data_IF_902195260015
#
_entry.id   IF_902195260015
#
_cell.length_a   1.000
_cell.length_b   1.000
_cell.length_c   1.000
_cell.angle_alpha   90.00
_cell.angle_beta   90.00
_cell.angle_gamma   90.00
#
_symmetry.space_group_name_H-M   'P 1'
#
loop_
_entity.id
_entity.type
_entity.pdbx_description
1 polymer ?
#
# COMPACT_ATOMS: atom_id res chain seq x y z
N UNK A 1 -11.87 -17.08 16.50
CA UNK A 1 -11.47 -18.53 17.62
C UNK A 1 -10.01 -18.72 17.57
N UNK A 2 -9.02 -18.22 16.52
CA UNK A 2 -8.34 -18.54 15.93
C UNK A 2 -7.18 -17.36 16.40
N UNK A 3 -7.39 -16.26 16.00
CA UNK A 3 -7.05 -15.10 16.31
C UNK A 3 -6.46 -14.95 17.56
N UNK A 4 -7.34 -14.80 18.82
CA UNK A 4 -6.95 -14.93 20.26
C UNK A 4 -5.47 -15.85 21.04
N UNK A 5 -5.41 -16.95 20.43
CA UNK A 5 -4.43 -17.52 20.95
C UNK A 5 -2.83 -17.12 19.93
N UNK A 6 -3.27 -16.47 19.03
CA UNK A 6 -1.90 -16.24 18.50
C UNK A 6 -1.44 -14.98 18.71
N UNK A 7 -2.26 -14.02 19.15
CA UNK A 7 -2.12 -12.75 20.16
C UNK A 7 -1.65 -13.23 21.42
N UNK A 8 -2.14 -14.14 22.65
CA UNK A 8 -1.62 -14.20 23.64
C UNK A 8 -0.33 -14.76 23.55
N UNK A 9 0.14 -16.11 22.58
CA UNK A 9 1.40 -16.54 22.06
C UNK A 9 2.42 -14.95 21.80
N UNK A 10 2.11 -14.31 20.70
CA UNK A 10 2.50 -13.14 20.63
C UNK A 10 3.10 -11.92 21.71
N UNK A 11 2.16 -11.79 22.71
CA UNK A 11 2.03 -11.15 24.10
C UNK A 11 3.38 -11.97 25.38
N UNK A 12 3.33 -12.86 25.16
CA UNK A 12 3.94 -13.92 25.94
C UNK A 12 5.72 -13.89 25.29
N UNK A 13 5.68 -13.70 24.43
CA UNK A 13 7.32 -13.11 23.53
C UNK A 13 8.07 -11.57 24.61
N UNK A 14 8.87 -11.58 25.31
CA UNK A 14 9.99 -10.46 25.46
C UNK A 14 10.14 -9.50 24.37
N UNK A 15 10.06 -8.42 25.21
CA UNK A 15 9.84 -7.26 24.19
C UNK A 15 11.65 -7.29 23.85
N UNK A 16 12.54 -7.39 24.49
CA UNK A 16 13.99 -7.35 24.28
C UNK A 16 14.27 -8.37 22.95
N UNK A 17 13.37 -9.52 23.03
CA UNK A 17 13.66 -10.69 22.33
C UNK A 17 12.85 -10.30 20.49
N UNK A 18 12.08 -9.61 20.92
CA UNK A 18 11.60 -9.02 19.39
C UNK A 18 12.55 -8.06 19.20
N UNK A 19 13.24 -6.95 19.75
CA UNK A 19 14.27 -6.17 19.78
C UNK A 19 15.51 -6.43 18.86
N UNK A 20 16.16 -7.39 19.95
CA UNK A 20 17.20 -8.47 18.93
C UNK A 20 16.80 -9.04 17.87
N UNK A 21 15.46 -9.55 17.41
CA UNK A 21 14.93 -10.17 16.10
C UNK A 21 14.79 -9.30 14.94
N UNK A 22 14.53 -8.17 15.25
CA UNK A 22 14.21 -7.15 14.70
C UNK A 22 15.54 -5.98 14.00
N UNK A 23 16.85 -5.90 15.15
CA UNK A 23 18.04 -5.50 14.97
C UNK A 23 19.13 -6.67 14.19
N UNK A 24 19.07 -7.99 14.45
CA UNK A 24 19.27 -8.93 13.95
C UNK A 24 19.46 -9.59 12.62
N UNK A 25 18.08 -9.75 12.71
CA UNK A 25 17.44 -10.77 11.27
C UNK A 25 16.28 -9.83 10.43
N UNK A 26 15.67 -8.96 11.16
CA UNK A 26 14.98 -7.86 10.20
C UNK A 26 15.77 -6.36 9.26
N UNK A 27 16.73 -6.18 10.16
CA UNK A 27 17.57 -5.34 9.96
C UNK A 27 17.72 -5.37 8.39
N UNK A 28 18.83 -6.23 9.02
CA UNK A 28 19.74 -6.78 7.09
C UNK A 28 18.89 -7.39 6.29
N UNK A 29 17.92 -7.67 6.48
CA UNK A 29 16.85 -8.06 5.23
C UNK A 29 16.48 -6.77 4.79
N UNK A 30 15.60 -5.89 5.64
CA UNK A 30 15.45 -4.75 5.30
C UNK A 30 16.60 -4.48 4.28
N UNK A 31 17.46 -4.13 4.50
CA UNK A 31 19.00 -3.53 4.25
C UNK A 31 18.99 -3.61 2.71
N UNK A 32 19.07 -5.54 2.75
CA UNK A 32 19.26 -5.91 1.50
C UNK A 32 17.98 -5.95 0.26
N UNK A 33 17.29 -5.92 0.53
CA UNK A 33 15.61 -5.25 -0.06
C UNK A 33 15.74 -4.07 -0.45
N UNK A 34 15.99 -3.15 0.21
CA UNK A 34 15.42 -1.91 0.34
C UNK A 34 14.99 -1.35 -1.05
N UNK A 35 15.68 -1.59 -2.46
CA UNK A 35 15.43 -0.89 -3.05
C UNK A 35 14.16 -1.59 -3.99
N UNK A 36 14.20 -2.96 -3.64
CA UNK A 36 12.68 -3.55 -4.48
C UNK A 36 11.68 -3.86 -3.03
N UNK A 37 11.75 -2.96 -1.79
CA UNK A 37 10.46 -2.79 -1.27
C UNK A 37 9.86 -1.14 -1.36
N UNK A 38 10.81 -0.43 -1.83
CA UNK A 38 10.67 0.87 -2.32
C UNK A 38 9.86 1.11 -3.63
N UNK A 39 9.90 -0.15 -4.62
CA UNK A 39 9.66 -0.47 -6.06
C UNK A 39 8.22 -0.62 -5.34
N UNK A 40 8.14 -2.15 -4.56
CA UNK A 40 7.02 -2.55 -3.97
C UNK A 40 5.61 -1.66 -3.77
N UNK A 41 6.26 -0.46 -3.20
CA UNK A 41 4.92 0.70 -2.85
C UNK A 41 4.44 0.93 -4.08
N UNK A 42 4.89 1.28 -5.38
CA UNK A 42 4.13 1.50 -6.58
C UNK A 42 4.04 0.06 -7.43
N UNK A 43 4.66 -0.81 -7.32
CA UNK A 43 4.53 -1.70 -8.43
C UNK A 43 2.82 -2.57 -7.70
N UNK A 44 2.87 -2.50 -6.39
CA UNK A 44 2.02 -3.70 -5.13
C UNK A 44 0.52 -2.82 -6.03
N UNK A 45 0.21 -1.51 -5.69
CA UNK A 45 -0.81 -0.46 -6.44
C UNK A 45 -1.45 -0.70 -7.59
N UNK A 46 -0.55 -0.69 -8.31
CA UNK A 46 -0.37 -0.64 -9.79
C UNK A 46 -1.04 -1.89 -10.30
N UNK A 47 -0.30 -3.20 -9.61
CA UNK A 47 -0.87 -4.53 -10.12
C UNK A 47 -2.53 -4.86 -9.95
N UNK A 48 -2.98 -4.21 -8.71
CA UNK A 48 -4.05 -4.21 -8.15
C UNK A 48 -5.30 -3.75 -8.46
N UNK A 49 -4.81 -2.69 -9.22
CA UNK A 49 -5.58 -1.43 -10.48
C UNK A 49 -5.60 -2.44 -11.22
N UNK A 50 -4.67 -2.77 -11.89
CA UNK A 50 -4.43 -3.34 -13.14
C UNK A 50 -5.19 -4.63 -13.47
N UNK A 51 -5.26 -5.57 -12.42
CA UNK A 51 -5.85 -7.00 -12.02
C UNK A 51 -7.51 -6.48 -12.24
N UNK A 52 -8.19 -5.39 -11.56
CA UNK A 52 -9.55 -4.96 -11.16
C UNK A 52 -10.07 -4.35 -12.62
N UNK A 53 -9.04 -3.80 -13.45
CA UNK A 53 -9.53 -3.75 -15.07
C UNK A 53 -9.45 -5.05 -15.74
N UNK A 54 -9.03 -5.88 -15.07
CA UNK A 54 -8.48 -7.01 -16.00
C UNK A 54 -9.62 -8.46 -15.92
N UNK A 55 -10.37 -7.98 -14.42
CA UNK A 55 -11.26 -8.52 -13.77
C UNK A 55 -12.98 -8.04 -14.87
N UNK A 56 -12.72 -6.81 -15.26
CA UNK A 56 -13.51 -6.39 -15.99
C UNK A 56 -13.67 -6.69 -17.34
N UNK A 57 -12.92 -6.67 -17.90
CA UNK A 57 -12.96 -7.13 -18.72
C UNK A 57 -13.12 -9.13 -19.11
N UNK A 58 -13.07 -9.96 -18.10
CA UNK A 58 -13.83 -10.91 -18.00
C UNK A 58 -15.11 -11.07 -18.54
N UNK A 59 -16.03 -11.63 -19.66
CA UNK A 59 -17.03 -12.36 -20.13
C UNK A 59 -17.92 -12.46 -18.71
N UNK A 60 -18.82 -11.65 -18.79
CA UNK A 60 -20.10 -11.88 -17.35
C UNK A 60 -20.29 -13.28 -17.04
N UNK A 61 -20.55 -14.46 -17.73
CA UNK A 61 -20.83 -15.21 -17.34
C UNK A 61 -19.54 -16.47 -16.37
N UNK A 62 -18.65 -15.63 -17.05
CA UNK A 62 -16.76 -16.22 -16.26
C UNK A 62 -16.69 -15.65 -15.11
N UNK A 63 -17.16 -14.06 -14.84
CA UNK A 63 -16.86 -13.40 -13.84
C UNK A 63 -18.04 -13.70 -12.75
N UNK A 64 -19.14 -13.83 -12.75
CA UNK A 64 -19.90 -14.78 -11.74
C UNK A 64 -19.37 -15.80 -11.29
N UNK A 65 -19.26 -17.11 -12.21
CA UNK A 65 -18.12 -18.08 -11.69
C UNK A 65 -17.41 -18.02 -10.67
N UNK A 66 -16.17 -17.07 -11.01
CA UNK A 66 -15.07 -16.70 -10.62
C UNK A 66 -15.31 -15.58 -9.70
N UNK A 67 -16.04 -15.28 -8.89
CA UNK A 67 -16.79 -14.13 -7.72
C UNK A 67 -16.37 -15.11 -6.42
N UNK A 68 -16.22 -14.00 -5.66
CA UNK A 68 -15.68 -14.96 -3.96
C UNK A 68 -14.30 -15.08 -3.97
N UNK A 69 -14.45 -16.54 -3.88
CA UNK A 69 -12.86 -17.34 -3.29
C UNK A 69 -11.94 -16.88 -4.63
N UNK A 70 -12.52 -17.66 -5.62
CA UNK A 70 -11.42 -17.26 -6.34
C UNK A 70 -11.08 -16.08 -6.93
N UNK A 71 -11.66 -15.19 -6.75
CA UNK A 71 -11.36 -13.85 -6.74
C UNK A 71 -10.45 -12.94 -5.83
N UNK A 72 -10.50 -13.46 -4.48
CA UNK A 72 -9.92 -12.93 -3.62
C UNK A 72 -8.53 -13.89 -3.53
N UNK A 73 -8.31 -15.14 -4.47
CA UNK A 73 -7.66 -15.71 -4.28
C UNK A 73 -6.52 -15.23 -5.70
N UNK A 74 -7.26 -14.84 -6.74
CA UNK A 74 -6.64 -14.27 -8.05
C UNK A 74 -5.64 -12.74 -6.98
N UNK A 75 -6.48 -11.96 -6.39
CA UNK A 75 -5.61 -10.86 -5.77
C UNK A 75 -4.76 -10.88 -4.92
N UNK A 76 -4.47 -12.34 -4.36
CA UNK A 76 -3.62 -12.79 -3.04
C UNK A 76 -2.70 -12.74 -4.37
N UNK A 77 -2.74 -14.07 -5.31
CA UNK A 77 -1.30 -13.72 -6.24
C UNK A 77 -1.38 -13.07 -6.95
N UNK A 78 -1.98 -12.12 -7.30
CA UNK A 78 -1.22 -10.67 -8.20
C UNK A 78 -0.41 -9.76 -7.03
N UNK A 79 -0.82 -10.04 -5.84
CA UNK A 79 0.13 -9.18 -5.03
C UNK A 79 1.28 -10.23 -5.03
N UNK A 80 1.14 -11.28 -4.63
CA UNK A 80 2.61 -12.07 -4.34
C UNK A 80 3.50 -12.19 -5.94
N UNK A 81 2.67 -11.50 -7.36
CA UNK A 81 3.49 -11.83 -8.42
C UNK A 81 3.85 -10.44 -8.14
N UNK A 82 3.50 -9.20 -7.97
CA UNK A 82 3.59 -7.74 -7.69
C UNK A 82 4.87 -7.91 -7.03
N UNK A 83 4.88 -8.28 -5.91
CA UNK A 83 6.33 -8.72 -5.08
C UNK A 83 7.44 -9.44 -5.50
N UNK A 84 7.31 -10.74 -6.42
CA UNK A 84 8.07 -10.84 -7.26
C UNK A 84 8.77 -10.39 -8.22
N UNK A 85 7.90 -9.25 -8.69
CA UNK A 85 8.36 -8.68 -9.68
C UNK A 85 9.00 -7.37 -9.05
N UNK A 86 8.84 -6.56 -8.19
CA UNK A 86 9.58 -5.48 -7.59
C UNK A 86 10.74 -6.61 -7.00
N UNK A 87 11.09 -7.40 -6.43
CA UNK A 87 12.13 -8.56 -6.32
C UNK A 87 12.94 -8.56 -6.92
N UNK A 88 12.75 -8.45 -8.31
CA UNK A 88 13.58 -8.73 -9.63
C UNK A 88 13.72 -7.18 -10.43
N UNK A 89 13.12 -6.33 -10.18
CA UNK A 89 13.21 -5.13 -10.78
C UNK A 89 14.03 -3.85 -9.45
N UNK A 90 14.19 -4.63 -8.50
CA UNK A 90 15.16 -3.93 -7.43
C UNK A 90 16.08 -3.79 -7.41
N UNK A 91 17.30 -4.48 -7.76
CA UNK A 91 18.53 -4.61 -8.45
C UNK A 91 19.04 -3.67 -9.44
N UNK A 92 18.02 -3.98 -10.73
CA UNK A 92 17.87 -3.09 -12.09
C UNK A 92 17.44 -1.31 -11.83
N UNK A 93 16.51 -1.13 -10.93
CA UNK A 93 16.39 0.18 -10.71
C UNK A 93 17.72 1.09 -9.79
N UNK A 94 18.15 -0.16 -8.82
CA UNK A 94 19.21 0.15 -8.10
C UNK A 94 20.69 0.87 -8.84
N UNK A 95 20.46 -0.13 -10.08
CA UNK A 95 21.68 0.07 -11.15
C UNK A 95 21.45 1.43 -11.71
N UNK A 96 20.32 1.81 -12.02
CA UNK A 96 19.63 2.77 -13.46
C UNK A 96 19.59 4.14 -12.71
N UNK A 97 19.28 3.65 -11.23
CA UNK A 97 18.93 5.02 -10.71
C UNK A 97 20.10 5.52 -9.27
N UNK A 98 20.34 4.87 -8.80
CA UNK A 98 21.01 4.91 -7.24
C UNK A 98 22.33 4.93 -7.86
N UNK A 99 23.18 4.13 -9.03
CA UNK A 99 24.46 4.22 -9.83
C UNK A 99 24.74 2.43 -8.85
N UNK A 100 24.13 1.81 -8.85
CA UNK A 100 24.47 0.31 -8.04
C UNK A 100 24.10 0.72 -6.61
N UNK A 101 24.22 1.27 -5.50
CA UNK A 101 24.31 1.46 -4.15
C UNK A 101 23.61 2.47 -3.90
N UNK A 102 22.42 2.06 -3.33
CA UNK A 102 21.39 2.70 -2.82
C UNK A 102 22.23 3.34 -1.33
N UNK A 103 22.86 2.78 -0.31
CA UNK A 103 23.48 3.56 0.58
C UNK A 103 24.63 4.67 0.36
N UNK A 104 25.37 4.49 -0.63
CA UNK A 104 26.42 5.14 -0.82
C UNK A 104 25.29 6.26 -1.44
N UNK A 105 24.17 6.28 -2.45
CA UNK A 105 23.25 7.20 -2.75
C UNK A 105 22.82 8.03 -1.62
N UNK A 106 22.50 7.26 -0.48
CA UNK A 106 21.81 8.34 0.54
C UNK A 106 22.81 8.98 0.96
N UNK A 107 24.28 8.31 1.48
CA UNK A 107 25.03 9.45 1.60
C UNK A 107 25.76 10.77 0.40
N UNK A 108 25.40 10.77 -0.57
CA UNK A 108 25.22 12.27 -1.16
C UNK A 108 25.99 11.39 -2.20
N UNK A 109 26.80 10.01 -2.72
CA UNK A 109 27.43 10.12 -3.85
C UNK A 109 26.28 9.98 -5.20
N UNK A 110 26.47 10.40 -6.21
CA UNK A 110 25.33 10.13 -7.56
C UNK A 110 24.23 11.60 -7.34
N UNK A 111 23.62 11.26 -8.51
CA UNK A 111 22.49 12.41 -8.55
C UNK A 111 21.06 12.35 -7.62
N UNK A 112 20.70 13.60 -7.12
CA UNK A 112 19.83 13.50 -5.96
C UNK A 112 18.42 13.36 -7.06
N UNK A 113 17.87 13.58 -8.60
CA UNK A 113 17.25 13.27 -8.96
C UNK A 113 16.43 12.24 -8.84
N UNK A 114 16.58 10.91 -8.44
CA UNK A 114 15.56 9.88 -8.17
C UNK A 114 15.06 9.81 -6.52
N UNK A 115 15.77 10.88 -6.04
CA UNK A 115 15.12 11.29 -4.77
C UNK A 115 13.85 11.88 -4.74
N UNK A 116 14.20 12.85 -5.92
CA UNK A 116 12.98 14.17 -5.83
C UNK A 116 12.05 13.61 -6.93
N UNK A 117 12.17 12.31 -7.79
CA UNK A 117 11.44 11.73 -8.73
C UNK A 117 10.16 11.15 -8.16
N UNK A 118 10.70 10.44 -7.04
CA UNK A 118 9.80 9.46 -5.76
C UNK A 118 9.03 10.47 -4.67
N UNK A 119 9.71 11.95 -4.26
CA UNK A 119 8.58 12.69 -3.65
C UNK A 119 7.47 13.57 -4.55
N UNK A 120 8.08 13.50 -6.13
CA UNK A 120 7.08 14.02 -6.57
C UNK A 120 6.49 13.61 -7.24
N UNK A 121 6.20 12.05 -7.23
CA UNK A 121 5.72 11.37 -8.22
C UNK A 121 4.10 10.83 -7.32
N UNK A 122 3.98 10.83 -6.17
CA UNK A 122 2.47 11.19 -5.90
C UNK A 122 1.39 12.36 -6.39
N UNK A 123 2.48 13.68 -6.33
CA UNK A 123 1.79 15.02 -6.58
C UNK A 123 1.70 14.87 -8.30
N UNK A 124 2.61 13.98 -8.95
CA UNK A 124 2.21 14.25 -10.18
C UNK A 124 1.36 13.26 -11.28
N UNK A 125 0.81 12.46 -10.10
CA UNK A 125 -0.19 11.26 -9.83
C UNK A 125 -1.40 12.15 -9.45
N UNK A 126 -1.58 12.51 -8.89
CA UNK A 126 -3.14 13.46 -8.24
C UNK A 126 -3.24 14.76 -9.05
N UNK A 127 -2.52 15.22 -9.52
CA UNK A 127 -2.43 16.29 -10.84
C UNK A 127 -3.07 15.70 -12.08
N UNK A 128 -2.09 15.30 -12.50
CA UNK A 128 -2.40 14.00 -13.77
C UNK A 128 -3.61 13.28 -13.27
N UNK A 129 -4.34 12.90 -12.63
CA UNK A 129 -5.70 12.28 -12.41
C UNK A 129 -6.76 12.37 -12.36
N UNK A 130 -6.49 13.93 -11.61
CA UNK A 130 -7.22 14.95 -10.87
C UNK A 130 -7.77 15.85 -12.18
N UNK A 131 -7.00 16.55 -12.67
CA UNK A 131 -7.08 17.49 -13.75
C UNK A 131 -7.68 16.64 -15.44
N UNK A 132 -6.46 15.40 -15.62
CA UNK A 132 -7.60 14.50 -16.31
C UNK A 132 -8.73 14.17 -16.41
N UNK A 133 -9.06 13.66 -14.93
CA UNK A 133 -10.41 13.37 -14.38
C UNK A 133 -11.47 14.18 -14.54
N UNK A 134 -10.96 15.61 -14.32
CA UNK A 134 -12.05 16.64 -14.82
C UNK A 134 -11.73 16.87 -16.04
N UNK A 135 -10.94 17.21 -16.88
CA UNK A 135 -11.07 17.60 -18.32
C UNK A 135 -11.70 16.66 -19.37
N UNK A 136 -11.54 15.52 -19.08
CA UNK A 136 -11.65 14.42 -20.31
C UNK A 136 -12.98 13.57 -19.13
N UNK A 137 -13.14 13.91 -18.64
CA UNK A 137 -13.76 13.05 -17.73
C UNK A 137 -16.00 12.97 -18.32
N UNK A 138 -16.02 13.88 -18.64
CA UNK A 138 -17.10 14.33 -19.32
C UNK A 138 -17.14 13.39 -20.78
N UNK A 139 -16.38 13.77 -21.83
CA UNK A 139 -16.29 13.66 -22.98
C UNK A 139 -15.81 12.43 -23.18
N UNK A 140 -15.03 11.58 -22.04
CA UNK A 140 -14.84 9.74 -22.00
C UNK A 140 -16.01 9.16 -21.86
N UNK A 141 -16.92 9.62 -20.86
CA UNK A 141 -18.15 8.32 -20.66
C UNK A 141 -19.12 8.86 -21.68
N UNK A 142 -19.22 9.70 -22.25
CA UNK A 142 -19.91 9.92 -23.64
C UNK A 142 -19.17 9.06 -24.33
N UNK A 143 -18.10 8.78 -24.73
CA UNK A 143 -17.39 8.03 -25.54
C UNK A 143 -18.05 6.43 -24.70
N UNK A 144 -17.77 5.98 -24.35
CA UNK A 144 -17.81 4.84 -23.49
C UNK A 144 -19.48 4.60 -23.78
N UNK A 145 -20.02 5.08 -23.73
CA UNK A 145 -21.67 5.02 -24.34
C UNK A 145 -22.05 3.99 -25.30
N UNK A 146 -21.98 3.21 -25.46
CA UNK A 146 -22.87 2.35 -26.34
C UNK A 146 -21.68 1.38 -27.14
N UNK A 147 -20.51 1.53 -26.17
CA UNK A 147 -19.80 0.50 -26.05
C UNK A 147 -19.93 -0.92 -25.57
N UNK A 148 -19.81 -2.50 -26.00
CA UNK A 148 -20.27 -3.47 -24.91
C UNK A 148 -19.11 -3.71 -23.95
N UNK A 149 -19.52 -4.06 -22.89
CA UNK A 149 -18.89 -4.38 -21.54
C UNK A 149 -17.18 -4.26 -21.50
N UNK A 150 -16.51 -5.25 -22.24
CA UNK A 150 -15.47 -5.49 -22.45
C UNK A 150 -14.57 -4.55 -23.32
N UNK A 151 -15.01 -4.24 -23.99
CA UNK A 151 -14.13 -2.83 -24.93
C UNK A 151 -14.89 -1.44 -23.51
N UNK A 152 -15.19 -0.94 -23.25
CA UNK A 152 -15.19 0.21 -22.29
C UNK A 152 -14.44 -0.23 -21.11
N UNK A 153 -14.05 -1.34 -20.90
CA UNK A 153 -13.03 -1.92 -19.49
C UNK A 153 -11.67 -1.40 -20.47
N UNK A 154 -11.11 -2.14 -21.91
CA UNK A 154 -10.52 -2.42 -22.06
C UNK A 154 -9.61 -0.24 -22.70
N UNK A 155 -10.58 0.16 -23.05
CA UNK A 155 -10.79 1.79 -23.37
C UNK A 155 -10.50 2.46 -21.88
N UNK A 156 -11.19 2.13 -20.72
CA UNK A 156 -10.28 2.44 -19.33
C UNK A 156 -9.29 2.02 -18.80
N UNK A 157 -8.93 0.98 -19.12
CA UNK A 157 -7.52 0.22 -18.72
C UNK A 157 -6.46 1.21 -19.80
N UNK A 158 -6.51 1.22 -21.02
CA UNK A 158 -5.89 2.32 -22.05
C UNK A 158 -5.60 3.85 -21.56
N UNK A 159 -6.77 4.53 -21.04
CA UNK A 159 -6.94 5.72 -20.45
C UNK A 159 -5.64 5.71 -18.99
N UNK A 160 -5.80 4.97 -18.20
CA UNK A 160 -5.18 4.19 -16.84
C UNK A 160 -4.37 4.73 -17.05
N UNK A 161 -3.60 3.79 -18.22
CA UNK A 161 -2.43 3.10 -18.49
C UNK A 161 -1.15 4.93 -18.96
N UNK A 162 -2.22 5.38 -19.71
CA UNK A 162 -1.65 6.95 -20.73
C UNK A 162 -1.84 7.46 -19.59
N UNK A 163 -2.39 7.66 -18.26
CA UNK A 163 -2.61 8.98 -17.29
C UNK A 163 -0.95 8.43 -16.45
N UNK A 164 -1.13 7.33 -16.14
CA UNK A 164 0.42 6.72 -15.67
C UNK A 164 1.48 7.47 -15.80
N UNK A 165 1.54 6.73 -17.58
CA UNK A 165 2.80 6.97 -18.04
C UNK A 165 2.91 8.70 -17.71
N UNK A 166 2.19 9.21 -18.45
CA UNK A 166 2.12 11.09 -18.22
C UNK A 166 2.20 11.29 -16.86
N UNK A 167 1.91 10.96 -15.40
CA UNK A 167 2.44 11.02 -14.43
C UNK A 167 3.60 10.54 -14.17
N UNK A 168 4.51 9.75 -15.15
CA UNK A 168 5.87 9.20 -14.51
C UNK A 168 7.08 9.98 -15.49
N UNK A 169 6.25 10.75 -16.73
CA UNK A 169 7.51 11.53 -17.49
C UNK A 169 7.56 12.78 -17.05
N UNK A 170 6.25 13.06 -15.98
CA UNK A 170 6.02 14.91 -15.98
C UNK A 170 7.03 14.55 -14.59
N UNK A 171 7.14 13.49 -13.61
CA UNK A 171 7.95 13.23 -12.40
C UNK A 171 9.65 13.21 -12.92
N UNK A 172 9.89 12.47 -13.74
CA UNK A 172 11.05 12.10 -14.40
C UNK A 172 11.62 13.79 -14.79
N UNK A 173 10.26 14.57 -15.69
CA UNK A 173 11.04 15.49 -16.08
C UNK A 173 11.41 16.85 -15.34
N UNK A 174 10.47 16.60 -14.00
CA UNK A 174 10.80 17.60 -12.73
C UNK A 174 11.42 17.40 -12.12
N UNK A 175 11.84 16.48 -11.42
CA UNK A 175 12.51 15.56 -10.79
C UNK A 175 14.44 15.61 -11.49
N UNK A 176 14.55 15.94 -12.88
CA UNK A 176 15.64 16.14 -13.40
C UNK A 176 16.21 17.68 -13.60
N UNK A 177 14.84 18.80 -13.86
CA UNK A 177 14.90 19.87 -13.71
C UNK A 177 15.40 20.84 -12.42
N UNK A 178 14.99 19.85 -11.14
CA UNK A 178 15.05 20.60 -9.82
C UNK A 178 16.42 20.03 -9.21
N UNK A 179 16.48 18.75 -9.70
CA UNK A 179 18.24 17.89 -9.27
C UNK A 179 19.39 19.01 -10.25
N UNK A 180 18.70 19.13 -11.46
CA UNK A 180 20.19 20.03 -12.20
C UNK A 180 19.97 21.60 -11.78
N UNK A 181 19.08 21.89 -10.91
CA UNK A 181 19.00 23.27 -10.53
C UNK A 181 19.49 23.47 -8.94
N UNK A 182 20.26 22.65 -8.61
CA UNK A 182 20.82 22.17 -7.39
C UNK A 182 20.07 21.40 -5.99
N UNK A 183 18.52 21.49 -6.19
CA UNK A 183 17.83 20.62 -5.33
C UNK A 183 18.05 19.78 -5.02
N UNK A 184 18.57 19.50 -3.63
CA UNK A 184 19.15 18.29 -3.05
C UNK A 184 18.44 18.45 -1.85
N UNK A 185 17.42 17.35 -1.88
CA UNK A 185 16.56 16.89 -0.50
C UNK A 185 17.61 15.30 0.71
N UNK A 186 18.57 15.06 0.16
CA UNK A 186 20.14 14.51 0.72
C UNK A 186 20.56 15.50 2.16
N UNK A 187 20.82 14.82 3.25
CA UNK A 187 21.13 15.85 4.43
C UNK A 187 20.11 16.95 4.81
N UNK A 188 19.04 16.94 4.62
CA UNK A 188 17.77 17.50 5.14
C UNK A 188 16.46 16.68 5.36
N UNK A 189 15.64 16.63 4.09
CA UNK A 189 14.73 15.58 4.76
C UNK A 189 14.97 14.16 4.72
N UNK A 190 16.56 13.63 3.97
CA UNK A 190 16.54 12.45 3.93
C UNK A 190 17.79 12.68 4.54
N UNK A 191 17.86 11.69 5.43
CA UNK A 191 19.58 11.79 6.39
C UNK A 191 20.07 10.22 5.85
N UNK A 192 21.68 9.96 6.52
CA UNK A 192 22.18 9.03 5.20
C UNK A 192 21.36 7.49 6.22
N UNK A 193 21.43 6.47 5.12
CA UNK A 193 20.59 5.53 5.32
C UNK A 193 21.79 4.69 7.06
N UNK A 194 20.74 4.60 7.95
CA UNK A 194 21.03 3.38 8.87
C UNK A 194 20.36 2.85 8.88
N UNK A 195 21.20 1.32 9.40
CA UNK A 195 20.49 -0.20 9.25
C UNK A 195 19.15 -0.21 10.20
N UNK A 196 19.77 0.52 11.21
CA UNK A 196 19.02 0.46 12.16
C UNK A 196 17.86 1.88 12.33
N UNK A 197 17.47 2.23 11.63
CA UNK A 197 16.39 3.15 11.16
C UNK A 197 15.16 3.15 11.84
N UNK A 198 14.29 4.69 11.89
CA UNK A 198 12.92 4.47 13.24
C UNK A 198 12.25 3.40 12.04
N UNK A 199 12.28 3.19 10.74
CA UNK A 199 11.11 2.81 10.58
C UNK A 199 11.05 1.08 11.20
N UNK A 200 12.24 0.64 10.74
CA UNK A 200 12.53 -0.89 11.16
C UNK A 200 12.48 -1.18 12.63
N UNK A 201 12.39 0.03 13.61
CA UNK A 201 12.05 0.26 15.60
C UNK A 201 10.65 0.25 15.37
N UNK A 202 10.00 1.37 14.27
CA UNK A 202 8.74 1.00 15.00
C UNK A 202 7.69 -0.24 14.25
N UNK A 203 8.35 -0.81 13.16
CA UNK A 203 7.95 -2.16 13.00
C UNK A 203 7.88 -2.94 13.88
N UNK A 204 9.19 -3.06 14.84
CA UNK A 204 9.54 -3.91 15.28
C UNK A 204 8.66 -3.54 16.86
N UNK A 205 7.94 -2.44 17.24
CA UNK A 205 7.68 -1.94 18.72
C UNK A 205 6.10 -2.36 17.63
N UNK A 206 5.35 -2.38 16.86
CA UNK A 206 4.23 -2.14 16.64
C UNK A 206 3.98 -3.91 16.87
N UNK A 207 4.77 -4.93 16.47
CA UNK A 207 4.58 -6.38 16.84
C UNK A 207 4.65 -6.86 18.28
N UNK A 208 5.64 -5.75 19.06
CA UNK A 208 5.11 -5.89 20.28
C UNK A 208 3.98 -5.40 20.94
N UNK A 209 3.76 -4.04 20.61
CA UNK A 209 1.98 -3.49 20.73
C UNK A 209 0.69 -3.86 20.61
N UNK A 210 0.66 -4.83 19.30
CA UNK A 210 -0.05 -5.20 18.54
C UNK A 210 -0.94 -6.29 19.65
N UNK A 211 -0.75 -6.90 19.97
CA UNK A 211 -1.14 -7.52 21.25
C UNK A 211 -1.45 -7.25 22.38
N UNK A 212 -1.36 -6.11 22.83
CA UNK A 212 -1.43 -5.42 24.19
C UNK A 212 -2.69 -4.70 23.72
N UNK A 213 -2.83 -4.10 22.55
CA UNK A 213 -3.89 -3.43 22.08
C UNK A 213 -5.15 -3.96 21.98
N UNK A 214 -4.70 -5.31 21.34
CA UNK A 214 -5.83 -6.50 20.92
C UNK A 214 -6.34 -7.04 22.14
N UNK A 215 -5.73 -7.13 23.36
CA UNK A 215 -6.36 -7.15 24.66
C UNK A 215 -6.99 -6.51 25.05
N UNK A 216 -6.83 -5.26 25.06
CA UNK A 216 -7.56 -4.08 25.75
C UNK A 216 -8.52 -3.93 25.16
N UNK A 217 -8.94 -3.74 23.77
CA UNK A 217 -9.39 -3.71 22.92
C UNK A 217 -10.94 -4.69 22.95
N UNK A 218 -10.24 -5.94 23.17
CA UNK A 218 -11.57 -7.16 23.56
C UNK A 218 -12.25 -6.88 24.76
N UNK A 219 -11.56 -6.97 26.13
CA UNK A 219 -11.95 -6.59 27.18
C UNK A 219 -13.15 -5.59 27.13
N UNK A 220 -12.49 -4.24 26.20
CA UNK A 220 -13.36 -3.41 26.65
C UNK A 220 -14.62 -3.39 25.30
N UNK A 221 -14.67 -4.51 24.67
CA UNK A 221 -15.71 -5.07 23.69
C UNK A 221 -16.59 -5.88 24.52
N UNK A 222 -15.82 -6.44 25.22
CA UNK A 222 -16.45 -8.28 26.54
C UNK A 222 -17.15 -6.72 27.74
N UNK A 223 -16.93 -5.58 28.03
CA UNK A 223 -17.67 -5.08 29.05
C UNK A 223 -19.14 -4.27 28.62
N UNK A 224 -19.53 -4.30 27.32
CA UNK A 224 -20.42 -4.15 26.72
C UNK A 224 -21.48 -4.75 27.20
N UNK A 225 -22.45 -4.58 28.13
CA UNK A 225 -23.61 -5.42 28.64
C UNK A 225 -24.47 -5.80 27.37
N UNK A 226 -24.85 -6.82 27.62
CA UNK A 226 -25.59 -7.98 26.42
C UNK A 226 -27.20 -7.49 26.24
N UNK A 227 -27.46 -6.71 27.40
CA UNK A 227 -28.73 -6.16 27.10
C UNK A 227 -28.89 -5.25 25.82
N UNK A 228 -27.98 -4.50 25.60
CA UNK A 228 -27.73 -3.00 24.58
C UNK A 228 -27.53 -3.91 23.31
N UNK A 229 -26.52 -4.86 23.43
CA UNK A 229 -26.72 -5.62 22.31
C UNK A 229 -27.58 -6.53 21.85
N UNK A 230 -28.60 -6.87 22.46
CA UNK A 230 -29.90 -7.72 21.89
C UNK A 230 -31.27 -6.53 21.84
N UNK A 231 -31.36 -5.55 22.24
CA UNK A 231 -31.87 -4.22 22.32
C UNK A 231 -31.67 -3.45 21.07
N UNK A 232 -30.70 -3.37 20.65
CA UNK A 232 -30.65 -3.10 19.19
C UNK A 232 -30.88 -3.72 18.15
N UNK A 233 -30.65 -5.37 18.22
CA UNK A 233 -31.14 -6.40 17.12
C UNK A 233 -32.40 -6.76 17.13
N UNK A 234 -33.12 -6.63 18.25
CA UNK A 234 -34.52 -6.59 18.64
C UNK A 234 -35.48 -4.92 17.60
N UNK A 235 -34.58 -4.27 17.54
CA UNK A 235 -34.78 -2.89 17.28
C UNK A 235 -35.24 -3.22 15.34
N UNK A 236 -34.35 -3.97 14.96
CA UNK A 236 -33.98 -4.62 13.19
C UNK A 236 -32.75 -3.92 13.07
N UNK A 237 -31.77 -3.79 13.92
CA UNK A 237 -30.09 -3.59 13.66
C UNK A 237 -29.89 -4.56 13.36
N UNK A 238 -28.95 -4.72 11.78
CA UNK A 238 -27.98 -5.33 11.64
C UNK A 238 -26.87 -5.35 12.50
N UNK A 239 -26.14 -6.88 12.61
CA UNK A 239 -24.53 -6.90 13.44
C UNK A 239 -23.68 -5.62 13.40
N UNK A 240 -23.71 -5.48 11.97
CA UNK A 240 -22.99 -4.05 11.34
C UNK A 240 -23.31 -2.86 12.98
N UNK A 241 -24.12 -2.27 12.33
CA UNK A 241 -25.18 -1.53 12.71
C UNK A 241 -25.15 -1.49 13.99
N UNK A 242 -25.45 -2.45 15.17
CA UNK A 242 -25.18 -3.09 16.16
C UNK A 242 -23.31 -2.63 16.72
N UNK A 243 -22.73 -2.92 16.18
CA UNK A 243 -21.70 -3.44 16.45
C UNK A 243 -20.64 -1.80 16.31
N UNK A 244 -21.07 -0.77 15.06
CA UNK A 244 -20.69 0.84 15.11
C UNK A 244 -21.49 1.65 15.75
N UNK A 245 -23.06 1.47 15.93
CA UNK A 245 -23.62 2.43 16.59
C UNK A 245 -23.71 2.28 18.06
N UNK A 246 -23.81 1.42 18.63
CA UNK A 246 -24.11 1.18 19.91
C UNK A 246 -22.58 0.58 20.69
N UNK A 247 -22.02 -0.29 20.31
CA UNK A 247 -21.25 -1.40 21.07
C UNK A 247 -19.98 -0.14 21.06
N UNK A 248 -19.56 0.05 20.00
CA UNK A 248 -18.15 0.60 19.89
C UNK A 248 -18.34 2.19 20.49
N UNK A 249 -18.73 3.29 20.50
CA UNK A 249 -19.44 4.16 21.68
C UNK A 249 -19.39 3.84 22.70
N UNK A 250 -20.26 2.76 22.97
CA UNK A 250 -20.04 2.30 25.05
C UNK A 250 -19.09 1.88 25.22
N UNK A 251 -18.41 0.84 24.24
CA UNK A 251 -17.04 0.84 25.15
C UNK A 251 -15.85 1.88 24.50
N UNK A 252 -16.01 2.70 24.30
CA UNK A 252 -15.41 3.83 23.98
C UNK A 252 -15.10 4.63 25.40
N UNK A 253 -16.44 4.79 25.63
CA UNK A 253 -16.92 5.93 27.18
C UNK A 253 -15.89 5.55 28.77
#
# INVERSE_FOLDING_TARGET
AVVKPVMELMASLPSVVIGFVVALVLSPIVENWIAAIVIAFGVVPITLIGLAFVWQLLPQPLALRLDGLPKLAAFFAGVIFAVWVAMQAGPLLERGFFGGDFKAWTSGAGSAAPFIFLLILPVTFLITFGVGGRLLGGAWRERLRGHPYHIAGALELGRWLAFTLIALMLAAVLSYFLGSAGFDARGGIVDTYIQRNTLIASFGMAFAVIPIIYSIAEDALGAVPEHLRSASLGCGATRWQTAAWVILPTAGS
#
